data_IF_219897689567
#
_entry.id   IF_219897689567
#
_cell.length_a   1.000
_cell.length_b   1.000
_cell.length_c   1.000
_cell.angle_alpha   90.00
_cell.angle_beta   90.00
_cell.angle_gamma   90.00
#
_symmetry.space_group_name_H-M   'P 1'
#
loop_
_entity.id
_entity.type
_entity.pdbx_description
1 polymer ?
#
# COMPACT_ATOMS: atom_id res chain seq x y z
N UNK A 1 13.05 -2.01 23.93
CA UNK A 1 14.45 -1.54 24.39
C UNK A 1 14.71 -0.44 23.89
N UNK A 2 15.24 0.40 24.37
CA UNK A 2 16.03 1.66 23.50
C UNK A 2 16.77 0.75 22.70
N UNK A 3 17.19 2.03 21.23
CA UNK A 3 17.94 1.39 20.79
C UNK A 3 19.60 2.10 20.95
N UNK A 4 20.86 1.60 20.75
CA UNK A 4 22.17 2.12 21.07
C UNK A 4 22.16 2.98 20.68
N UNK A 5 23.09 4.26 21.37
CA UNK A 5 23.01 5.60 20.33
C UNK A 5 23.83 5.82 19.16
N UNK A 6 24.62 4.72 18.53
CA UNK A 6 24.97 4.71 17.66
C UNK A 6 23.76 4.60 16.35
N UNK A 7 23.31 3.41 16.70
CA UNK A 7 21.64 3.25 16.02
C UNK A 7 20.82 4.29 16.22
N UNK A 8 20.42 4.80 17.24
CA UNK A 8 19.99 6.58 16.82
C UNK A 8 20.05 7.30 16.21
N UNK A 9 21.63 7.60 16.42
CA UNK A 9 22.56 8.41 15.72
C UNK A 9 22.13 8.08 13.70
N UNK A 10 22.24 7.03 13.19
CA UNK A 10 22.33 6.53 12.18
C UNK A 10 20.64 6.71 11.68
N UNK A 11 20.03 6.32 12.49
CA UNK A 11 18.61 6.63 12.28
C UNK A 11 18.01 7.83 11.96
N UNK A 12 18.60 8.96 12.54
CA UNK A 12 18.35 10.03 12.67
C UNK A 12 19.22 10.76 11.33
N UNK A 13 20.11 10.47 11.46
CA UNK A 13 20.79 10.82 9.61
C UNK A 13 20.18 10.23 8.61
N UNK A 14 19.53 9.14 8.70
CA UNK A 14 18.74 8.64 7.40
C UNK A 14 17.65 9.50 7.30
N UNK A 15 16.93 9.66 8.32
CA UNK A 15 15.86 10.80 8.27
C UNK A 15 16.09 11.85 7.74
N UNK A 16 16.90 12.35 8.56
CA UNK A 16 17.66 14.20 7.28
C UNK A 16 17.66 14.01 6.18
N UNK A 17 18.39 13.00 6.12
CA UNK A 17 18.85 12.98 4.25
C UNK A 17 17.28 12.55 2.96
N UNK A 18 16.71 11.89 3.69
CA UNK A 18 14.91 11.40 3.50
C UNK A 18 14.18 13.02 3.21
N UNK A 19 14.51 13.92 4.61
CA UNK A 19 13.80 15.19 4.49
C UNK A 19 14.13 16.05 3.84
N UNK A 20 15.99 16.18 3.15
CA UNK A 20 16.58 16.77 2.40
C UNK A 20 15.93 16.82 0.73
N UNK A 21 15.86 15.75 0.48
CA UNK A 21 15.33 14.76 -0.50
C UNK A 21 13.89 15.39 -0.93
N UNK A 22 13.13 15.43 -0.03
CA UNK A 22 11.46 15.65 0.09
C UNK A 22 11.65 17.23 0.00
N UNK A 23 12.24 18.34 0.73
CA UNK A 23 12.40 19.45 0.13
C UNK A 23 12.84 20.03 -1.53
N UNK A 24 13.29 19.07 -1.72
CA UNK A 24 13.40 18.92 -3.60
C UNK A 24 12.74 18.59 -4.29
N UNK A 25 11.50 18.29 -3.96
CA UNK A 25 10.44 17.71 -4.29
C UNK A 25 9.13 18.96 -4.83
N UNK A 26 9.23 19.56 -3.95
CA UNK A 26 8.66 20.67 -3.48
C UNK A 26 8.61 21.58 -4.97
N UNK A 27 7.84 21.51 -6.14
CA UNK A 27 8.29 22.62 -7.41
C UNK A 27 8.14 21.11 -8.56
N UNK A 28 7.61 20.01 -8.39
CA UNK A 28 7.69 19.23 -9.35
C UNK A 28 6.65 19.16 -10.59
N UNK A 29 6.59 18.54 -11.25
CA UNK A 29 5.00 19.07 -12.47
C UNK A 29 3.87 18.31 -11.88
N UNK A 30 3.69 17.39 -10.74
CA UNK A 30 3.07 17.17 -9.72
C UNK A 30 2.52 17.66 -8.88
N UNK A 31 3.53 17.79 -8.20
CA UNK A 31 3.26 19.03 -6.84
C UNK A 31 2.15 19.75 -6.95
N UNK A 32 1.32 19.76 -5.50
CA UNK A 32 -0.09 20.00 -5.66
C UNK A 32 -1.00 19.93 -6.64
N UNK A 33 -0.87 19.48 -7.55
CA UNK A 33 -1.53 19.04 -8.76
C UNK A 33 -3.10 18.88 -8.38
N UNK A 34 -2.92 17.84 -7.33
CA UNK A 34 -4.09 16.79 -7.27
C UNK A 34 -4.54 17.39 -5.89
N UNK A 35 -4.36 18.38 -5.33
CA UNK A 35 -4.76 18.81 -4.02
C UNK A 35 -6.48 18.81 -3.77
N UNK A 36 -6.66 17.93 -2.78
CA UNK A 36 -7.95 18.41 -2.69
C UNK A 36 -8.78 16.93 -3.54
N UNK A 37 -8.70 16.19 -4.31
CA UNK A 37 -9.13 14.96 -4.97
C UNK A 37 -8.75 13.88 -3.92
N UNK A 38 -9.59 13.11 -4.34
CA UNK A 38 -9.75 11.53 -3.98
C UNK A 38 -9.00 10.70 -4.29
N UNK A 39 -8.59 10.06 -3.15
CA UNK A 39 -6.98 8.97 -3.52
C UNK A 39 -7.74 7.68 -3.47
N UNK A 40 -7.24 6.96 -4.30
CA UNK A 40 -7.83 5.18 -4.61
C UNK A 40 -6.76 4.28 -4.51
N UNK A 41 -6.48 3.89 -3.84
CA UNK A 41 -4.96 2.98 -4.08
C UNK A 41 -5.60 1.24 -4.15
N UNK A 42 -5.14 0.56 -5.35
CA UNK A 42 -5.66 -0.07 -5.55
C UNK A 42 -4.45 -1.19 -5.48
N UNK A 43 -4.28 -2.36 -4.53
CA UNK A 43 -3.29 -3.50 -4.31
C UNK A 43 -3.75 -4.16 -4.95
N UNK A 44 -3.14 -5.07 -6.68
CA UNK A 44 -3.54 -5.98 -7.02
C UNK A 44 -2.33 -7.28 -6.90
N UNK A 45 -2.96 -8.22 -5.81
CA UNK A 45 -2.51 -9.50 -4.98
C UNK A 45 -1.52 -9.78 -6.77
N UNK A 46 -0.13 -10.54 -6.79
CA UNK A 46 0.43 -11.43 -7.57
C UNK A 46 0.70 -10.92 -9.20
N UNK A 47 0.10 -9.69 -9.50
CA UNK A 47 0.35 -9.32 -10.73
C UNK A 47 1.39 -8.91 -11.04
N UNK A 48 2.36 -9.49 -11.94
CA UNK A 48 3.46 -9.26 -12.38
C UNK A 48 3.29 -8.70 -14.01
N UNK A 49 4.47 -7.66 -14.25
CA UNK A 49 4.52 -6.74 -15.35
C UNK A 49 4.72 -7.04 -16.45
N UNK A 50 4.91 -8.38 -16.80
CA UNK A 50 5.01 -8.96 -17.91
C UNK A 50 3.61 -8.98 -18.67
N UNK A 51 3.32 -9.74 -17.67
CA UNK A 51 1.18 -9.64 -18.39
C UNK A 51 1.03 -8.22 -19.08
N UNK A 52 1.36 -7.15 -18.68
CA UNK A 52 0.97 -5.95 -19.24
C UNK A 52 1.60 -5.91 -20.63
N UNK A 53 0.36 -5.35 -21.42
CA UNK A 53 0.39 -5.47 -22.94
C UNK A 53 0.84 -6.46 -24.14
N UNK A 54 1.08 -7.73 -23.02
CA UNK A 54 1.04 -9.12 -24.02
C UNK A 54 -0.31 -9.58 -24.70
N UNK A 55 -0.49 -10.50 -25.36
CA UNK A 55 -1.30 -10.91 -26.31
C UNK A 55 -1.17 -12.23 -25.36
N UNK A 56 -2.26 -12.52 -26.02
CA UNK A 56 -2.44 -14.38 -26.03
C UNK A 56 -3.46 -14.66 -26.88
N UNK A 57 -3.02 -15.98 -28.07
CA UNK A 57 -3.58 -16.18 -29.07
C UNK A 57 -4.72 -14.92 -29.36
N UNK A 58 -3.95 -13.65 -30.08
CA UNK A 58 -3.95 -12.79 -30.66
C UNK A 58 -4.88 -11.52 -29.70
N UNK A 59 -5.25 -11.85 -28.45
CA UNK A 59 -5.98 -11.29 -27.64
C UNK A 59 -4.93 -10.59 -26.55
N UNK A 60 -5.49 -9.32 -26.40
CA UNK A 60 -4.88 -8.40 -25.17
C UNK A 60 -5.14 -9.50 -23.54
N UNK A 61 -4.01 -9.48 -23.02
CA UNK A 61 -4.21 -10.35 -21.84
C UNK A 61 -4.91 -9.46 -20.89
N UNK A 62 -3.88 -7.70 -20.76
CA UNK A 62 -4.83 -7.17 -19.78
C UNK A 62 -5.32 -5.87 -20.88
N UNK A 63 -6.73 -5.86 -21.52
CA UNK A 63 -7.15 -4.68 -22.51
C UNK A 63 -7.04 -3.45 -21.71
N UNK A 64 -7.74 -3.28 -20.21
CA UNK A 64 -7.91 -2.49 -19.86
C UNK A 64 -6.67 -1.49 -19.13
N UNK A 65 -5.53 -2.51 -18.40
CA UNK A 65 -4.79 -1.83 -17.77
C UNK A 65 -3.66 -1.37 -18.85
N UNK A 66 -3.91 -2.19 -20.04
CA UNK A 66 -3.04 -0.91 -21.17
C UNK A 66 -3.92 -0.16 -21.92
N UNK A 67 -4.85 0.10 -21.93
CA UNK A 67 -5.45 1.80 -22.40
C UNK A 67 -5.19 2.73 -21.24
N UNK A 68 -5.65 1.74 -19.81
CA UNK A 68 -4.96 2.88 -18.81
C UNK A 68 -3.44 3.80 -18.90
N UNK A 69 -2.49 2.87 -19.53
CA UNK A 69 -1.61 3.07 -19.80
C UNK A 69 -0.97 4.66 -20.17
N UNK A 70 -1.89 4.81 -21.56
CA UNK A 70 -1.81 5.96 -22.39
C UNK A 70 -2.62 7.59 -21.84
N UNK A 71 -3.17 7.29 -20.72
CA UNK A 71 -3.74 8.40 -19.96
C UNK A 71 -2.67 8.11 -18.35
N UNK A 72 -1.78 7.58 -17.74
CA UNK A 72 -1.52 7.64 -16.83
C UNK A 72 0.05 7.94 -16.79
N UNK A 73 0.86 7.85 -14.99
CA UNK A 73 2.11 8.03 -15.16
C UNK A 73 2.24 6.45 -14.90
N UNK A 74 3.11 5.43 -15.92
CA UNK A 74 3.47 4.42 -15.78
C UNK A 74 5.13 3.86 -15.00
N UNK A 75 5.14 2.95 -14.24
CA UNK A 75 6.79 3.47 -13.41
C UNK A 75 6.92 1.51 -14.33
N UNK A 76 7.58 1.81 -15.66
CA UNK A 76 8.30 0.45 -15.99
C UNK A 76 9.30 -0.10 -14.97
N UNK A 77 10.00 0.18 -14.42
CA UNK A 77 11.28 -0.17 -13.39
C UNK A 77 10.62 -0.33 -11.56
N UNK A 78 9.01 -0.84 -11.45
CA UNK A 78 8.81 -1.28 -9.78
C UNK A 78 8.79 -2.04 -9.58
N UNK A 79 9.94 -2.83 -8.95
CA UNK A 79 9.98 -3.76 -8.55
C UNK A 79 9.73 -4.08 -6.96
N UNK A 80 9.11 -4.79 -6.63
CA UNK A 80 8.31 -5.03 -5.02
C UNK A 80 9.59 -5.54 -4.07
N UNK A 81 9.24 -4.34 -2.94
CA UNK A 81 10.30 -4.81 -1.84
C UNK A 81 9.78 -5.53 -0.69
N UNK A 82 9.07 -6.52 -0.46
CA UNK A 82 8.48 -7.48 -0.06
C UNK A 82 9.59 -8.35 0.53
N UNK A 83 9.57 -9.31 2.34
CA UNK A 83 10.33 -10.12 2.48
C UNK A 83 9.41 -11.38 2.82
N UNK A 84 9.06 -11.86 4.26
CA UNK A 84 8.39 -12.88 4.73
C UNK A 84 7.22 -12.45 4.86
N UNK A 85 6.59 -11.33 5.32
CA UNK A 85 5.39 -10.70 5.03
C UNK A 85 4.92 -10.45 4.09
N UNK A 86 5.02 -10.59 2.42
CA UNK A 86 4.65 -10.98 1.17
C UNK A 86 3.57 -9.24 1.16
N UNK A 87 2.47 -9.86 1.25
CA UNK A 87 1.14 -8.93 1.10
C UNK A 87 1.21 -7.19 2.01
N UNK A 88 1.46 -8.84 3.50
CA UNK A 88 1.19 -7.37 4.14
C UNK A 88 2.73 -6.27 4.34
N UNK A 89 3.48 -6.90 3.84
CA UNK A 89 4.81 -6.00 3.30
C UNK A 89 5.02 -5.26 2.31
N UNK A 90 4.20 -5.59 1.68
CA UNK A 90 3.76 -4.58 0.48
C UNK A 90 2.70 -3.42 0.49
N UNK A 91 1.77 -3.86 1.71
CA UNK A 91 0.70 -2.77 2.16
C UNK A 91 1.22 -2.03 3.17
N UNK A 92 2.25 -2.45 3.94
CA UNK A 92 3.40 -1.45 4.69
C UNK A 92 3.89 -0.33 3.96
N UNK A 93 4.90 -0.98 3.24
CA UNK A 93 5.78 -0.16 2.19
C UNK A 93 4.82 0.58 1.32
N UNK A 94 3.83 0.26 0.76
CA UNK A 94 2.68 1.50 0.08
C UNK A 94 1.93 2.50 0.66
N UNK A 95 1.90 2.05 2.43
CA UNK A 95 1.13 3.32 3.19
C UNK A 95 2.49 4.10 4.26
N UNK A 96 3.48 3.43 4.23
CA UNK A 96 3.78 3.69 5.10
C UNK A 96 5.34 4.21 4.70
N UNK A 97 6.10 4.46 3.52
CA UNK A 97 7.45 4.29 2.71
C UNK A 97 8.30 3.74 3.60
N UNK A 98 8.53 2.90 4.13
CA UNK A 98 9.29 1.92 5.05
C UNK A 98 9.52 0.70 4.70
N UNK A 99 10.50 0.01 4.50
CA UNK A 99 11.27 -1.21 3.71
C UNK A 99 10.76 -2.35 4.86
N UNK A 100 10.06 -3.32 4.82
CA UNK A 100 9.80 -4.67 5.24
C UNK A 100 10.88 -5.05 6.14
N UNK A 101 10.78 -6.02 6.94
CA UNK A 101 11.66 -6.49 7.71
C UNK A 101 12.35 -8.13 7.07
N UNK A 102 13.63 -7.85 7.39
CA UNK A 102 14.77 -8.93 6.76
C UNK A 102 13.91 -10.52 7.33
N UNK A 103 13.56 -10.18 8.81
CA UNK A 103 12.67 -11.69 8.96
C UNK A 103 11.56 -11.41 9.54
N UNK A 104 10.41 -12.12 9.45
CA UNK A 104 8.94 -11.76 10.07
C UNK A 104 8.12 -11.05 9.40
N UNK A 105 7.27 -10.39 9.55
CA UNK A 105 6.30 -9.51 9.38
C UNK A 105 6.08 -8.08 10.17
N UNK A 106 6.02 -6.83 9.71
CA UNK A 106 5.63 -5.92 10.76
C UNK A 106 4.60 -5.98 11.13
N UNK A 107 3.44 -6.44 10.42
CA UNK A 107 1.91 -6.34 10.65
C UNK A 107 2.15 -7.58 11.92
N UNK A 108 3.03 -8.48 12.04
CA UNK A 108 2.67 -10.00 12.67
C UNK A 108 3.68 -9.20 13.84
N UNK A 109 4.95 -8.76 14.08
CA UNK A 109 5.72 -8.39 14.94
C UNK A 109 5.67 -7.18 15.72
N UNK A 110 5.13 -6.45 15.00
CA UNK A 110 5.02 -4.83 15.73
C UNK A 110 3.67 -4.13 15.78
N UNK A 111 2.08 -4.87 15.05
CA UNK A 111 0.94 -4.34 15.41
C UNK A 111 0.44 -3.56 15.77
N UNK A 112 1.25 -3.45 17.57
CA UNK A 112 0.73 -3.02 18.51
C UNK A 112 1.42 -1.08 18.64
N UNK A 113 3.01 -1.02 17.46
CA UNK A 113 3.32 0.32 17.51
C UNK A 113 2.43 1.02 16.68
N UNK A 114 2.64 2.21 16.85
CA UNK A 114 2.28 3.48 15.66
C UNK A 114 3.24 3.57 15.16
N UNK A 115 2.40 4.23 13.32
CA UNK A 115 3.40 4.48 12.26
C UNK A 115 2.81 5.66 11.77
N UNK A 116 3.74 6.60 11.10
CA UNK A 116 2.96 7.73 10.57
C UNK A 116 3.04 6.90 8.88
N UNK A 117 1.98 7.12 8.79
CA UNK A 117 1.63 6.78 7.06
C UNK A 117 0.70 7.59 6.69
N UNK A 118 0.55 7.56 5.51
CA UNK A 118 -0.29 8.14 4.00
C UNK A 118 -2.03 8.34 4.34
N UNK A 119 -3.17 7.33 5.37
CA UNK A 119 -3.91 7.42 5.92
C UNK A 119 -3.97 8.11 7.32
N UNK A 120 -2.95 8.55 7.74
CA UNK A 120 -2.99 8.96 8.81
C UNK A 120 -2.56 10.74 8.31
N UNK A 121 -1.65 10.97 8.11
CA UNK A 121 -1.13 12.28 7.07
C UNK A 121 -2.60 12.90 6.49
N UNK A 122 -3.26 11.54 5.19
CA UNK A 122 -4.44 12.20 4.80
C UNK A 122 -5.44 12.69 5.63
N UNK A 123 -6.00 12.02 6.61
CA UNK A 123 -6.60 12.28 8.48
C UNK A 123 -6.30 13.66 8.84
N UNK A 124 -5.61 13.85 9.07
CA UNK A 124 -4.95 15.09 9.57
C UNK A 124 -5.01 16.11 8.29
N UNK A 125 -4.93 16.21 6.88
CA UNK A 125 -5.45 17.13 6.23
C UNK A 125 -6.97 17.18 5.73
N UNK A 126 -7.53 16.16 6.77
CA UNK A 126 -9.37 16.57 6.56
C UNK A 126 -9.82 15.46 5.73
N UNK A 127 -9.04 14.28 5.13
CA UNK A 127 -9.81 12.97 4.66
C UNK A 127 -10.75 12.24 5.10
N UNK A 128 -11.38 11.58 4.60
CA UNK A 128 -11.80 10.66 5.34
C UNK A 128 -10.88 9.14 5.14
N UNK A 129 -10.60 8.53 5.26
CA UNK A 129 -9.58 6.86 4.97
C UNK A 129 -10.41 5.65 5.26
N UNK A 130 -10.62 5.25 4.05
CA UNK A 130 -10.71 3.64 4.36
C UNK A 130 -9.72 2.62 3.93
N UNK A 131 -9.95 1.36 4.75
CA UNK A 131 -9.46 -0.13 3.64
C UNK A 131 -10.16 -0.69 3.82
N UNK A 132 -9.90 -1.16 2.77
CA UNK A 132 -11.38 -2.87 2.40
C UNK A 132 -10.39 -3.73 1.92
N UNK A 133 -10.64 -4.55 2.21
CA UNK A 133 -10.29 -6.21 1.91
C UNK A 133 -11.45 -7.19 2.26
N UNK A 134 -11.46 -8.09 0.94
CA UNK A 134 -12.75 -9.06 0.48
C UNK A 134 -12.31 -10.38 1.55
N UNK A 135 -11.29 -10.75 2.34
CA UNK A 135 -10.70 -11.95 3.36
C UNK A 135 -11.06 -11.47 4.76
N UNK A 136 -11.17 -12.39 5.37
CA UNK A 136 -10.90 -12.06 7.45
C UNK A 136 -9.91 -11.19 7.64
N UNK A 137 -10.52 -10.38 8.51
CA UNK A 137 -10.03 -8.77 8.90
C UNK A 137 -8.63 -9.30 10.16
N UNK A 138 -8.76 -10.57 10.62
CA UNK A 138 -7.63 -11.23 11.23
C UNK A 138 -6.23 -11.54 10.50
N UNK A 139 -6.51 -11.93 9.05
CA UNK A 139 -5.70 -12.57 8.15
C UNK A 139 -4.67 -11.22 7.90
N UNK A 140 -2.90 -11.72 8.48
CA UNK A 140 -1.64 -10.57 8.80
C UNK A 140 -2.40 -9.35 9.77
N UNK A 141 -3.49 -9.37 11.05
CA UNK A 141 -3.75 -8.49 11.79
C UNK A 141 -3.77 -7.13 11.23
N UNK A 142 -4.59 -7.20 10.00
CA UNK A 142 -4.78 -6.33 9.35
C UNK A 142 -6.02 -5.24 9.94
N UNK A 143 -6.93 -5.55 11.32
CA UNK A 143 -7.74 -5.05 11.93
C UNK A 143 -7.19 -4.47 12.65
N UNK A 144 -6.20 -4.91 13.49
CA UNK A 144 -4.66 -4.20 14.25
C UNK A 144 -4.24 -2.71 13.68
N UNK A 145 -3.49 -3.41 12.53
CA UNK A 145 -2.51 -2.69 11.80
C UNK A 145 -3.22 -1.31 11.15
N UNK A 146 -4.14 -1.77 10.33
CA UNK A 146 -5.50 -0.08 9.91
C UNK A 146 -5.29 0.70 10.31
N UNK A 147 -6.02 0.29 11.93
CA UNK A 147 -6.12 1.50 12.85
C UNK A 147 -5.15 2.02 13.19
N UNK A 148 -3.59 1.48 13.08
CA UNK A 148 -2.47 1.64 13.79
C UNK A 148 -1.81 3.06 12.66
N UNK A 149 -2.09 2.22 11.25
CA UNK A 149 -1.61 3.17 9.99
C UNK A 149 -2.56 4.17 9.86
N UNK A 150 -3.27 4.85 10.86
CA UNK A 150 -4.46 6.25 10.66
C UNK A 150 -5.59 5.91 10.01
N UNK A 151 -6.13 4.65 9.19
CA UNK A 151 -7.61 4.59 8.89
C UNK A 151 -8.18 4.42 9.56
N UNK A 152 -9.12 5.18 9.34
CA UNK A 152 -10.69 5.59 9.81
C UNK A 152 -11.74 4.15 10.46
N UNK A 153 -11.60 3.96 9.13
CA UNK A 153 -12.27 2.25 8.65
C UNK A 153 -12.18 1.18 8.15
N UNK A 154 -11.84 -0.07 8.51
CA UNK A 154 -11.55 -1.21 7.93
C UNK A 154 -12.91 -1.94 7.26
N UNK A 155 -13.21 -2.20 6.41
CA UNK A 155 -13.68 -3.06 5.73
C UNK A 155 -13.21 -4.53 5.41
N UNK A 156 -13.47 -5.60 5.70
CA UNK A 156 -13.29 -7.02 5.88
C UNK A 156 -14.53 -7.76 5.23
N UNK A 157 -14.28 -9.02 5.29
CA UNK A 157 -15.03 -9.97 5.12
C UNK A 157 -17.05 -9.98 5.39
N UNK A 158 -16.94 -9.70 6.94
CA UNK A 158 -18.05 -9.22 7.88
C UNK A 158 -19.01 -8.31 7.00
N UNK A 159 -18.36 -7.49 6.38
CA UNK A 159 -19.16 -6.29 6.12
C UNK A 159 -19.60 -6.51 4.38
N UNK A 160 -19.47 -7.15 3.81
CA UNK A 160 -19.76 -7.81 2.78
C UNK A 160 -20.85 -8.98 2.64
N UNK A 161 -21.34 -9.16 1.73
CA UNK A 161 -22.06 -9.92 1.15
C UNK A 161 -21.38 -11.03 0.20
N UNK A 162 -21.71 -12.34 0.67
CA UNK A 162 -20.73 -13.92 0.20
C UNK A 162 -21.36 -14.01 -0.79
N UNK A 163 -21.37 -13.03 -2.12
CA UNK A 163 -22.48 -13.71 -3.33
C UNK A 163 -21.78 -14.42 -4.32
N UNK A 164 -20.21 -14.19 -4.10
CA UNK A 164 -19.69 -14.28 -5.15
C UNK A 164 -18.06 -15.40 -4.76
N UNK A 165 -18.52 -16.18 -4.15
CA UNK A 165 -17.27 -17.02 -3.20
C UNK A 165 -15.94 -17.25 -4.41
N UNK A 166 -14.69 -16.99 -3.97
CA UNK A 166 -13.41 -17.41 -5.28
C UNK A 166 -12.37 -17.96 -3.87
N UNK A 167 -12.77 -18.68 -4.23
CA UNK A 167 -11.40 -19.86 -3.52
C UNK A 167 -11.44 -19.21 -1.35
N UNK A 168 -11.27 -18.67 -0.80
CA UNK A 168 -11.73 -18.37 0.88
C UNK A 168 -11.90 -16.98 0.59
N UNK A 169 -12.07 -15.93 -0.55
CA UNK A 169 -12.66 -14.85 -0.44
C UNK A 169 -13.66 -14.72 -1.34
N UNK A 170 -14.62 -13.10 -1.20
CA UNK A 170 -15.33 -12.92 -2.64
C UNK A 170 -14.64 -12.42 -3.85
N UNK A 171 -14.96 -12.43 -4.90
CA UNK A 171 -14.86 -12.34 -5.82
C UNK A 171 -14.63 -11.06 -6.35
N UNK A 172 -13.41 -10.38 -7.02
CA UNK A 172 -13.29 -9.35 -7.21
C UNK A 172 -14.36 -8.03 -7.97
N UNK A 173 -15.25 -8.69 -8.64
CA UNK A 173 -16.72 -8.46 -8.98
C UNK A 173 -17.67 -8.29 -8.31
N UNK A 174 -18.15 -8.80 -7.42
CA UNK A 174 -18.69 -8.48 -6.18
C UNK A 174 -17.86 -7.25 -4.99
N UNK A 175 -16.46 -7.58 -5.48
CA UNK A 175 -15.93 -6.89 -4.19
C UNK A 175 -15.42 -5.13 -4.53
N UNK A 176 -15.42 -5.17 -5.84
CA UNK A 176 -15.48 -3.84 -6.40
C UNK A 176 -17.16 -3.15 -7.10
#
# INVERSE_FOLDING_TARGET
VPLAAEAEAEAAGWFERRGMARASLSGGPFFGKYKGANVIVIQVEALQSFVIGRKWNGQPVTPRLNALLAESVYFDRFYHQTAQGRTADADFAAQCSQHPLASGAVFIRFADRTYDCLPGILKEAGYATSAFHAYDGGFWNRNMMYARMGFDHFYSRKHFTMDEPVGWSLGDRSFF
#
